data_IF_687567421051
#
_entry.id   IF_687567421051
#
_cell.length_a   1.000
_cell.length_b   1.000
_cell.length_c   1.000
_cell.angle_alpha   90.00
_cell.angle_beta   90.00
_cell.angle_gamma   90.00
#
_symmetry.space_group_name_H-M   'P 1'
#
loop_
_entity.id
_entity.type
_entity.pdbx_description
1 polymer ?
#
# COMPACT_ATOMS: atom_id res chain seq x y z
N UNK A 1 -8.49 2.61 16.62
CA UNK A 1 -7.57 2.33 17.32
C UNK A 1 -5.78 2.23 17.18
N UNK A 2 -5.55 3.28 16.46
CA UNK A 2 -3.95 3.43 15.64
C UNK A 2 -2.85 2.99 16.72
N UNK A 3 -3.51 2.38 18.43
CA UNK A 3 -2.90 2.90 19.65
C UNK A 3 -1.60 2.40 19.81
N UNK A 4 -1.42 1.06 18.81
CA UNK A 4 0.25 0.24 18.92
C UNK A 4 0.73 0.04 17.95
N UNK A 5 1.60 0.96 17.12
CA UNK A 5 2.10 0.90 15.63
C UNK A 5 3.47 1.17 16.12
N UNK A 6 4.16 0.60 16.50
CA UNK A 6 5.67 0.47 16.65
C UNK A 6 6.23 1.91 15.35
N UNK A 7 7.08 2.73 16.01
CA UNK A 7 7.38 3.74 14.86
C UNK A 7 8.45 3.47 14.20
N UNK A 8 8.52 2.42 14.00
CA UNK A 8 9.70 1.16 12.61
C UNK A 8 8.55 1.48 11.63
N UNK A 9 7.73 0.92 12.16
CA UNK A 9 5.73 0.00 11.10
C UNK A 9 5.54 1.57 10.58
N UNK A 10 5.41 2.78 11.04
CA UNK A 10 4.85 3.64 11.50
C UNK A 10 5.51 4.39 10.00
N UNK A 11 6.81 4.37 10.01
CA UNK A 11 7.64 5.19 8.98
C UNK A 11 7.31 4.18 7.71
N UNK A 12 7.70 3.02 7.42
CA UNK A 12 7.02 1.84 6.27
C UNK A 12 5.65 2.30 6.26
N UNK A 13 4.56 2.45 7.12
CA UNK A 13 3.20 2.71 6.32
C UNK A 13 3.19 4.02 5.72
N UNK A 14 3.77 4.61 6.69
CA UNK A 14 3.30 6.33 5.88
C UNK A 14 3.89 6.13 3.97
N UNK A 15 5.11 5.94 4.28
CA UNK A 15 5.62 5.68 2.57
C UNK A 15 4.68 4.67 1.85
N UNK A 16 4.22 3.55 2.07
CA UNK A 16 3.44 2.89 1.61
C UNK A 16 1.93 3.72 1.16
N UNK A 17 1.61 4.57 2.65
CA UNK A 17 0.62 5.23 2.40
C UNK A 17 0.71 6.44 1.54
N UNK A 18 1.46 7.02 1.10
CA UNK A 18 1.84 8.07 0.08
C UNK A 18 1.72 7.70 -1.56
N UNK A 19 2.54 6.02 -1.48
CA UNK A 19 2.41 6.09 -2.77
C UNK A 19 1.25 5.59 -3.04
N UNK A 20 0.47 4.41 -2.19
CA UNK A 20 -0.87 4.30 -2.57
C UNK A 20 -1.76 5.51 -3.22
N UNK A 21 -1.91 6.31 -2.45
CA UNK A 21 -2.34 8.06 -2.53
C UNK A 21 -2.19 8.27 -4.00
N UNK A 22 -1.01 8.22 -4.28
CA UNK A 22 -0.16 8.65 -5.76
C UNK A 22 -0.50 8.09 -7.03
N UNK A 23 -0.89 6.31 -6.81
CA UNK A 23 -1.37 5.73 -7.84
C UNK A 23 -2.68 5.35 -8.11
N UNK A 24 -3.29 5.37 -9.41
CA UNK A 24 -4.97 5.55 -10.18
C UNK A 24 -5.29 4.11 -9.05
N UNK A 25 -4.51 3.11 -9.32
CA UNK A 25 -4.63 1.42 -8.68
C UNK A 25 -4.04 0.72 -8.13
N UNK A 26 -4.38 -0.19 -7.69
CA UNK A 26 -2.94 -0.89 -7.14
C UNK A 26 -2.12 -1.89 -7.37
N UNK A 27 -2.19 -2.26 -8.78
CA UNK A 27 -1.01 -2.69 -9.33
C UNK A 27 0.26 -2.16 -9.46
N UNK A 28 0.02 -1.11 -9.92
CA UNK A 28 0.93 0.32 -10.45
C UNK A 28 2.35 0.51 -9.08
N UNK A 29 0.95 0.77 -7.69
CA UNK A 29 1.88 1.18 -6.69
C UNK A 29 2.44 -0.15 -6.24
N UNK A 30 1.76 -1.54 -6.26
CA UNK A 30 2.37 -2.34 -5.93
C UNK A 30 3.92 -2.77 -6.43
N UNK A 31 3.70 -2.67 -7.80
CA UNK A 31 5.36 -2.56 -8.86
C UNK A 31 5.97 -1.32 -8.20
N UNK A 32 6.05 -0.37 -7.99
CA UNK A 32 6.43 0.58 -7.21
C UNK A 32 7.45 0.13 -6.28
N UNK A 33 6.57 -0.23 -5.36
CA UNK A 33 6.50 -0.91 -3.93
C UNK A 33 7.86 -2.08 -3.99
N UNK A 34 7.42 -2.66 -5.18
CA UNK A 34 8.21 -3.96 -5.08
C UNK A 34 9.17 -4.21 -5.99
N UNK A 35 9.93 -2.70 -6.85
CA UNK A 35 10.49 -2.67 -8.01
C UNK A 35 11.65 -3.74 -7.98
N UNK A 36 12.32 -3.72 -6.96
CA UNK A 36 13.87 -4.50 -6.71
C UNK A 36 13.82 -6.27 -6.16
N UNK A 37 12.28 -6.61 -5.66
CA UNK A 37 12.45 -7.50 -5.72
C UNK A 37 10.98 -8.36 -6.09
N UNK A 38 10.60 -7.52 -7.26
CA UNK A 38 9.66 -8.69 -7.93
C UNK A 38 9.99 -9.90 -8.63
N UNK A 39 10.77 -9.10 -9.85
CA UNK A 39 11.81 -10.21 -10.68
C UNK A 39 12.22 -11.22 -9.45
N UNK A 40 12.81 -11.73 -8.11
CA UNK A 40 13.18 -12.33 -7.84
C UNK A 40 12.19 -13.42 -7.27
N UNK A 41 10.74 -13.06 -7.64
CA UNK A 41 9.83 -13.95 -6.96
C UNK A 41 8.92 -14.66 -8.27
N UNK A 42 8.72 -16.25 -8.04
CA UNK A 42 8.40 -17.34 -8.70
C UNK A 42 7.03 -16.40 -9.16
N UNK A 43 6.54 -15.97 -9.10
CA UNK A 43 5.14 -14.86 -9.04
C UNK A 43 4.78 -13.69 -8.89
N UNK A 44 4.09 -13.16 -9.54
CA UNK A 44 4.45 -11.46 -9.70
C UNK A 44 3.32 -10.86 -9.48
N UNK A 45 2.64 -11.50 -8.41
CA UNK A 45 1.72 -10.76 -7.89
C UNK A 45 1.80 -9.34 -6.97
N UNK A 46 2.14 -8.31 -7.12
CA UNK A 46 2.54 -7.10 -6.65
C UNK A 46 1.27 -6.86 -5.95
N UNK A 47 0.31 -6.67 -6.49
CA UNK A 47 -0.94 -6.33 -5.96
C UNK A 47 -2.00 -6.72 -4.91
N UNK A 48 -1.26 -7.95 -4.73
CA UNK A 48 -1.79 -8.99 -4.04
C UNK A 48 -1.24 -8.90 -2.40
N UNK A 49 0.50 -9.03 -2.41
CA UNK A 49 1.56 -8.51 -1.69
C UNK A 49 1.01 -7.10 -0.77
N UNK A 50 0.58 -5.79 -1.74
CA UNK A 50 0.46 -4.81 -1.11
C UNK A 50 -0.87 -5.04 -0.56
N UNK A 51 -1.83 -5.47 -1.21
CA UNK A 51 -3.17 -5.87 -0.45
C UNK A 51 -2.73 -6.48 0.95
N UNK A 52 -2.25 -7.45 1.16
CA UNK A 52 -2.08 -8.33 2.44
C UNK A 52 -1.25 -7.20 3.19
N UNK A 53 -0.31 -6.22 2.96
CA UNK A 53 0.40 -5.52 3.63
C UNK A 53 -0.58 -4.49 4.38
N UNK A 54 -1.34 -3.97 3.71
CA UNK A 54 -2.53 -2.70 4.16
C UNK A 54 -3.32 -3.36 5.06
N UNK A 55 -3.61 -4.50 4.86
CA UNK A 55 -4.70 -5.51 5.57
C UNK A 55 -4.05 -5.81 7.06
N UNK A 56 -2.50 -5.34 7.32
CA UNK A 56 -2.16 -6.00 8.31
C UNK A 56 -2.64 -5.26 9.54
N UNK A 57 -3.07 -3.22 8.70
CA UNK A 57 -3.45 -2.22 9.63
C UNK A 57 -4.81 -1.74 9.34
N UNK A 58 -5.42 -2.80 8.98
CA UNK A 58 -6.72 -2.73 8.93
C UNK A 58 -7.31 -1.80 6.99
N UNK A 59 -6.20 -1.07 7.06
CA UNK A 59 -6.37 -0.50 6.00
C UNK A 59 -6.68 -1.06 4.30
N UNK A 60 -7.53 -0.83 3.19
CA UNK A 60 -7.89 -1.25 2.12
C UNK A 60 -7.52 -0.11 0.65
N UNK A 61 -6.93 -0.61 -0.20
CA UNK A 61 -6.49 0.27 -0.95
C UNK A 61 -6.81 1.74 -1.56
N UNK A 62 -8.63 1.29 -1.84
CA UNK A 62 -9.39 1.75 -2.34
C UNK A 62 -10.08 2.91 -1.26
N UNK A 63 -10.25 2.58 -0.19
CA UNK A 63 -10.24 3.76 1.55
C UNK A 63 -9.00 4.41 1.57
N UNK A 64 -7.99 4.55 0.83
CA UNK A 64 -6.93 5.29 1.04
C UNK A 64 -6.94 6.48 -0.11
N UNK A 65 -8.17 6.73 -1.34
CA UNK A 65 -8.38 7.39 -1.72
C UNK A 65 -8.58 8.72 -1.21
N UNK A 66 -8.39 9.62 -1.16
CA UNK A 66 -9.61 11.43 -0.80
C UNK A 66 -10.60 10.88 -1.95
N UNK A 67 -11.73 10.59 -1.05
CA UNK A 67 -13.22 11.05 -1.83
C UNK A 67 -12.97 12.73 -2.34
N UNK A 68 -12.87 12.90 -3.20
CA UNK A 68 -12.80 13.74 -4.35
C UNK A 68 -14.75 14.02 -4.01
N UNK A 69 -15.47 14.83 -3.23
CA UNK A 69 -16.53 15.44 -3.27
C UNK A 69 -16.90 16.08 -4.58
N UNK A 70 -17.39 14.99 -4.92
CA UNK A 70 -18.78 15.34 -6.95
C UNK A 70 -19.23 16.67 -6.37
N UNK A 71 -18.83 17.92 -6.32
CA UNK A 71 -19.59 19.06 -6.53
C UNK A 71 -20.48 18.90 -7.75
#
# INVERSE_FOLDING_TARGET
MLTTIDPFDAVQLACVIEICINHRNQAPAGRYLYANSRNQLKSNNDSDRLRKYLLKFGLRFDGLKRQDQKG
#
